data_IF_134128160896
#
_entry.id   IF_134128160896
#
_cell.length_a   1.000
_cell.length_b   1.000
_cell.length_c   1.000
_cell.angle_alpha   90.00
_cell.angle_beta   90.00
_cell.angle_gamma   90.00
#
_symmetry.space_group_name_H-M   'P 1'
#
loop_
_entity.id
_entity.type
_entity.pdbx_description
1 polymer ?
#
# COMPACT_ATOMS: atom_id res chain seq x y z
N UNK A 1 -15.12 -18.29 -25.80
CA UNK A 1 -15.92 -17.75 -25.07
C UNK A 1 -15.35 -17.22 -23.78
N UNK A 2 -14.50 -15.88 -23.77
CA UNK A 2 -14.14 -15.08 -22.26
C UNK A 2 -15.15 -14.74 -21.70
N UNK A 3 -15.98 -14.91 -20.45
CA UNK A 3 -16.82 -14.61 -20.08
C UNK A 3 -16.34 -12.78 -19.63
N UNK A 4 -16.86 -11.81 -20.40
CA UNK A 4 -16.58 -10.54 -19.59
C UNK A 4 -17.31 -10.63 -18.31
N UNK A 5 -16.26 -10.49 -17.14
CA UNK A 5 -16.68 -10.25 -15.74
C UNK A 5 -17.44 -8.84 -15.96
N UNK A 6 -18.77 -8.68 -15.19
CA UNK A 6 -19.15 -7.65 -15.37
C UNK A 6 -18.61 -6.78 -14.32
N UNK A 7 -18.88 -4.98 -15.19
CA UNK A 7 -17.66 -4.23 -14.66
C UNK A 7 -18.44 -3.80 -13.36
N UNK A 8 -19.51 -3.74 -12.45
CA UNK A 8 -19.57 -3.77 -11.22
C UNK A 8 -19.07 -4.78 -10.53
N UNK A 9 -18.67 -6.46 -10.73
CA UNK A 9 -18.10 -7.23 -9.88
C UNK A 9 -16.21 -6.51 -9.99
N UNK A 10 -15.79 -6.49 -11.11
CA UNK A 10 -14.41 -5.57 -11.40
C UNK A 10 -14.22 -4.51 -9.96
N UNK A 11 -15.40 -3.43 -10.25
CA UNK A 11 -15.64 -2.53 -9.40
C UNK A 11 -15.01 -3.09 -7.67
N UNK A 12 -16.37 -3.73 -7.35
CA UNK A 12 -16.43 -4.24 -6.25
C UNK A 12 -14.97 -4.73 -5.23
N UNK A 13 -14.24 -5.91 -6.76
CA UNK A 13 -13.12 -6.48 -6.23
C UNK A 13 -12.00 -5.25 -6.07
N UNK A 14 -11.64 -4.11 -6.60
CA UNK A 14 -10.73 -3.29 -6.98
C UNK A 14 -11.35 -2.37 -5.44
N UNK A 15 -12.21 -2.48 -5.04
CA UNK A 15 -12.79 -1.72 -4.02
C UNK A 15 -11.83 -2.86 -2.44
N UNK A 16 -12.23 -3.96 -2.85
CA UNK A 16 -11.82 -4.83 -1.66
C UNK A 16 -10.16 -4.63 -1.66
N UNK A 17 -9.72 -5.33 -2.86
CA UNK A 17 -8.41 -5.35 -2.84
C UNK A 17 -7.23 -3.75 -2.48
N UNK A 18 -8.08 -2.87 -2.80
CA UNK A 18 -7.83 -1.56 -2.42
C UNK A 18 -7.64 -1.01 -1.14
N UNK A 19 -8.74 -1.69 -0.43
CA UNK A 19 -8.67 -1.56 0.56
C UNK A 19 -8.01 -2.55 1.56
N UNK A 20 -7.71 -3.06 1.04
CA UNK A 20 -6.49 -4.18 1.48
C UNK A 20 -4.81 -3.72 1.65
N UNK A 21 -4.65 -3.50 0.65
CA UNK A 21 -3.52 -2.93 0.10
C UNK A 21 -3.41 -1.42 0.78
N UNK A 22 -4.49 -0.56 1.52
CA UNK A 22 -3.97 0.73 2.29
C UNK A 22 -4.42 0.25 3.66
N UNK A 23 -4.19 -1.18 4.11
CA UNK A 23 -4.92 -1.14 5.48
C UNK A 23 -3.09 -2.10 5.57
N UNK A 24 -2.30 -3.05 4.70
CA UNK A 24 -1.03 -3.19 5.06
C UNK A 24 0.04 -1.73 5.18
N UNK A 25 -0.23 -0.41 4.71
CA UNK A 25 0.30 0.60 4.81
C UNK A 25 -0.24 1.36 6.07
N UNK A 26 -1.19 1.10 6.46
CA UNK A 26 -1.10 1.26 7.97
C UNK A 26 -0.52 0.45 8.89
N UNK A 27 -1.07 -0.77 8.32
CA UNK A 27 -0.08 -1.47 9.55
C UNK A 27 1.48 -1.05 9.06
N UNK A 28 2.36 -0.82 7.72
CA UNK A 28 3.56 -0.49 8.13
C UNK A 28 3.66 1.09 8.31
N UNK A 29 2.73 1.92 8.58
CA UNK A 29 2.82 3.41 9.50
C UNK A 29 3.19 2.59 11.18
N UNK A 30 2.13 2.10 11.57
CA UNK A 30 2.30 1.74 12.96
C UNK A 30 3.82 0.88 12.90
N UNK A 31 4.12 -0.07 12.46
CA UNK A 31 5.44 -0.53 12.51
C UNK A 31 6.85 0.53 12.73
N UNK A 32 6.86 1.90 11.68
CA UNK A 32 7.81 2.43 11.56
C UNK A 32 7.66 3.55 11.92
N UNK A 33 6.17 4.34 12.39
CA UNK A 33 6.04 5.70 13.69
C UNK A 33 5.85 5.54 14.41
N UNK A 34 5.57 4.12 15.12
CA UNK A 34 4.84 3.96 16.53
C UNK A 34 5.48 2.78 17.36
N UNK A 35 5.94 2.10 16.68
CA UNK A 35 6.35 0.59 17.24
C UNK A 35 7.84 0.08 16.75
N UNK A 36 8.38 1.10 16.08
CA UNK A 36 9.82 1.06 15.25
C UNK A 36 10.65 0.34 16.78
N UNK A 37 10.34 1.62 17.55
CA UNK A 37 12.10 1.24 18.74
C UNK A 37 11.75 -0.27 19.29
N UNK A 38 10.63 -1.45 18.58
CA UNK A 38 10.43 -2.22 19.46
C UNK A 38 11.42 -3.57 18.58
N UNK A 39 12.37 -4.39 19.45
CA UNK A 39 13.27 -5.51 18.29
C UNK A 39 12.69 -6.57 17.58
N UNK A 40 11.24 -6.65 17.92
CA UNK A 40 10.69 -7.27 17.23
C UNK A 40 10.09 -6.91 15.48
N UNK A 41 10.23 -5.50 15.33
CA UNK A 41 9.98 -4.60 14.25
C UNK A 41 11.08 -4.11 13.81
N UNK A 42 12.03 -3.18 14.26
CA UNK A 42 13.51 -3.15 13.67
C UNK A 42 14.04 -4.30 12.79
N UNK A 43 14.01 -5.71 13.72
CA UNK A 43 14.63 -6.67 13.09
C UNK A 43 14.16 -6.99 11.36
N UNK A 44 12.60 -6.54 11.68
CA UNK A 44 12.12 -6.62 10.14
C UNK A 44 12.67 -6.20 8.85
N UNK A 45 12.69 -5.00 9.06
CA UNK A 45 13.93 -4.26 8.69
C UNK A 45 15.16 -4.54 8.52
N UNK A 46 15.99 -5.75 9.04
CA UNK A 46 16.94 -5.81 8.72
C UNK A 46 18.32 -5.49 9.61
N UNK A 47 17.55 -4.62 10.65
CA UNK A 47 18.52 -3.51 11.91
C UNK A 47 18.47 -4.85 13.04
N UNK A 48 20.22 -4.92 13.09
CA UNK A 48 20.57 -5.92 14.71
C UNK A 48 20.71 -5.16 15.89
N UNK A 49 21.01 -4.05 15.72
CA UNK A 49 20.85 -3.52 17.13
C UNK A 49 19.85 -2.19 17.74
N UNK A 50 19.91 -1.85 18.70
CA UNK A 50 19.12 -1.10 19.20
C UNK A 50 19.86 0.25 18.65
N UNK A 51 20.79 0.38 19.16
CA UNK A 51 21.45 1.99 18.73
C UNK A 51 21.42 2.28 16.96
N UNK A 52 21.65 1.16 16.10
CA UNK A 52 21.26 1.74 14.90
C UNK A 52 19.84 1.60 14.82
N UNK A 53 18.53 1.40 15.23
CA UNK A 53 17.61 1.50 15.08
C UNK A 53 17.17 3.00 16.12
N UNK A 54 17.42 3.38 16.65
CA UNK A 54 17.71 4.68 17.57
C UNK A 54 18.27 5.61 16.48
N UNK A 55 19.21 5.60 15.64
CA UNK A 55 19.90 6.37 14.33
C UNK A 55 19.05 6.38 13.77
N UNK A 56 18.43 5.83 12.83
CA UNK A 56 16.92 5.98 11.63
C UNK A 56 15.88 5.90 12.06
N UNK A 57 15.52 6.27 13.38
CA UNK A 57 14.06 5.97 14.22
C UNK A 57 13.53 7.59 13.51
N UNK A 58 14.33 8.66 13.08
CA UNK A 58 13.64 10.02 12.48
C UNK A 58 13.15 9.70 11.03
N UNK A 59 13.79 9.11 10.35
CA UNK A 59 13.41 8.63 8.93
C UNK A 59 12.47 7.58 8.86
N UNK A 60 12.67 6.66 9.90
CA UNK A 60 11.39 5.37 9.93
C UNK A 60 10.76 6.11 10.44
N UNK A 61 10.12 7.38 11.55
CA UNK A 61 9.03 7.94 11.42
C UNK A 61 8.29 8.20 10.34
N UNK A 62 9.18 9.52 9.45
CA UNK A 62 8.64 10.33 8.48
C UNK A 62 8.13 8.94 7.05
N UNK A 63 8.99 8.27 6.98
CA UNK A 63 8.68 7.01 6.03
C UNK A 63 7.10 6.43 6.41
N UNK A 64 6.88 6.27 7.84
CA UNK A 64 5.48 5.42 8.18
C UNK A 64 4.32 6.80 7.96
N UNK A 65 4.63 8.17 8.36
CA UNK A 65 3.34 9.21 7.77
C UNK A 65 3.58 9.22 6.01
N UNK A 66 4.37 8.82 5.47
CA UNK A 66 3.91 8.82 3.81
C UNK A 66 3.29 7.28 3.49
N UNK A 67 3.53 6.34 4.25
CA UNK A 67 2.62 5.26 4.08
C UNK A 67 1.37 5.60 4.44
N UNK A 68 1.01 6.48 5.47
CA UNK A 68 -0.33 6.37 6.38
C UNK A 68 -1.10 7.42 5.26
N UNK A 69 -0.36 8.47 4.44
CA UNK A 69 -0.76 9.03 3.68
C UNK A 69 -1.38 8.10 2.40
N UNK A 70 -0.82 7.81 1.90
CA UNK A 70 -0.75 6.72 0.96
C UNK A 70 -1.99 6.18 0.97
N UNK A 71 -2.05 5.35 2.54
CA UNK A 71 -3.45 4.39 2.84
C UNK A 71 -4.30 5.50 2.55
N UNK A 72 -4.71 6.95 3.27
CA UNK A 72 -5.65 8.33 3.13
C UNK A 72 -6.42 8.16 1.86
N UNK A 73 -4.74 8.48 1.01
CA UNK A 73 -5.68 8.91 -0.20
C UNK A 73 -6.30 7.82 -0.94
N UNK A 74 -5.78 6.49 -1.26
CA UNK A 74 -6.19 5.52 -1.59
C UNK A 74 -7.68 5.09 -0.71
N UNK A 75 -8.18 5.16 0.75
CA UNK A 75 -9.33 5.18 1.13
C UNK A 75 -10.14 6.00 0.94
N UNK A 76 -9.56 7.03 0.57
CA UNK A 76 -10.80 8.27 0.05
C UNK A 76 -11.35 7.96 -1.23
N UNK A 77 -10.46 7.50 -2.09
CA UNK A 77 -10.36 7.14 -3.40
C UNK A 77 -11.29 5.80 -3.58
N UNK A 78 -11.56 4.62 -2.33
CA UNK A 78 -12.52 3.61 -2.56
C UNK A 78 -13.61 4.54 -2.04
N UNK A 79 -13.99 5.46 -1.18
CA UNK A 79 -15.22 5.88 -0.99
C UNK A 79 -15.90 6.78 -2.10
N UNK A 80 -14.76 7.07 -2.65
CA UNK A 80 -15.28 8.29 -3.97
C UNK A 80 -16.15 7.24 -5.05
N UNK A 81 -15.38 6.31 -5.08
CA UNK A 81 -15.55 5.08 -6.31
C UNK A 81 -17.48 4.48 -5.92
N UNK A 82 -17.99 4.55 -5.15
CA UNK A 82 -19.35 4.33 -4.64
C UNK A 82 -20.32 5.25 -5.41
N UNK A 83 -19.75 6.73 -5.65
CA UNK A 83 -20.68 7.80 -5.95
C UNK A 83 -20.62 7.62 -7.39
N UNK A 84 -20.99 8.70 -8.12
CA UNK A 84 -21.06 8.99 -9.65
C UNK A 84 -21.14 10.23 -10.12
N UNK A 85 -20.60 10.33 -11.38
CA UNK A 85 -20.01 11.51 -11.74
C UNK A 85 -18.47 11.82 -11.59
N UNK A 86 -18.29 12.86 -11.47
CA UNK A 86 -16.84 13.84 -11.31
C UNK A 86 -16.43 12.56 -9.58
N UNK A 87 -16.74 12.67 -8.99
CA UNK A 87 -16.23 12.00 -7.81
C UNK A 87 -16.33 10.44 -7.99
N UNK A 88 -16.70 10.28 -8.63
CA UNK A 88 -15.88 8.39 -8.85
C UNK A 88 -14.94 8.95 -10.45
N UNK A 89 -14.66 9.70 -11.19
CA UNK A 89 -13.64 9.93 -11.30
C UNK A 89 -12.33 10.35 -10.68
N UNK A 90 -12.81 11.33 -9.64
CA UNK A 90 -11.48 11.41 -8.67
C UNK A 90 -11.53 9.97 -7.61
N UNK A 91 -12.35 9.41 -7.37
CA UNK A 91 -12.00 8.20 -7.06
C UNK A 91 -10.83 7.35 -7.10
N UNK A 92 -11.69 6.84 -8.46
CA UNK A 92 -10.93 6.43 -9.73
C UNK A 92 -8.86 6.42 -9.78
N UNK A 93 -9.16 7.92 -9.98
CA UNK A 93 -7.79 8.58 -10.00
C UNK A 93 -6.95 8.30 -8.97
N UNK A 94 -7.46 8.81 -7.57
CA UNK A 94 -6.91 8.68 -6.14
C UNK A 94 -6.65 7.11 -6.03
N UNK A 95 -7.34 5.82 -6.27
CA UNK A 95 -6.89 4.57 -6.27
C UNK A 95 -5.42 4.19 -7.04
N UNK A 96 -6.15 4.23 -8.32
CA UNK A 96 -5.04 4.15 -9.89
C UNK A 96 -3.52 4.84 -9.10
N UNK A 97 -3.54 6.05 -9.02
CA UNK A 97 -2.38 6.87 -8.29
C UNK A 97 -1.35 5.97 -6.99
N UNK A 98 -2.21 6.01 -5.83
CA UNK A 98 -2.05 5.13 -4.58
C UNK A 98 -1.50 3.96 -4.79
N UNK A 99 -1.83 3.04 -5.82
CA UNK A 99 -2.05 1.40 -5.69
C UNK A 99 -0.65 1.79 -6.59
N UNK A 100 -0.47 2.55 -7.29
CA UNK A 100 0.35 2.53 -8.64
C UNK A 100 1.87 2.85 -7.74
N UNK A 101 1.85 4.11 -6.92
CA UNK A 101 3.04 4.07 -6.21
C UNK A 101 3.64 2.99 -4.96
N UNK A 102 2.21 2.20 -4.55
CA UNK A 102 2.46 1.27 -3.30
C UNK A 102 3.01 0.05 -4.30
N UNK A 103 2.72 0.02 -6.10
CA UNK A 103 3.19 -1.26 -6.58
C UNK A 103 4.80 -0.83 -6.85
N UNK A 104 5.03 0.21 -7.07
CA UNK A 104 6.53 0.99 -7.52
C UNK A 104 7.77 1.11 -6.08
N UNK A 105 6.99 1.25 -4.97
CA UNK A 105 7.42 1.38 -3.78
C UNK A 105 8.37 -0.50 -3.51
N UNK A 106 6.90 -1.24 -4.09
CA UNK A 106 7.40 -2.53 -3.71
C UNK A 106 8.30 -3.06 -4.44
N UNK A 107 8.72 -2.86 -5.45
CA UNK A 107 9.65 -3.22 -6.84
C UNK A 107 11.04 -2.41 -6.23
N UNK A 108 10.63 -1.31 -5.35
CA UNK A 108 11.99 -0.72 -5.34
C UNK A 108 12.48 -1.81 -3.96
N UNK A 109 11.66 -2.08 -3.06
CA UNK A 109 11.83 -2.77 -2.00
C UNK A 109 12.84 -4.38 -2.29
N UNK A 110 12.17 -4.89 -3.38
CA UNK A 110 13.07 -6.54 -4.06
C UNK A 110 13.91 -5.68 -4.53
N UNK A 111 14.06 -4.92 -5.08
CA UNK A 111 15.54 -4.84 -5.59
C UNK A 111 16.82 -4.60 -4.85
N UNK A 112 16.41 -4.07 -3.42
CA UNK A 112 17.37 -3.81 -2.49
C UNK A 112 18.38 -5.30 -1.34
N UNK A 113 17.05 -6.23 -1.35
CA UNK A 113 18.05 -7.89 -1.30
C UNK A 113 17.18 -8.52 -1.01
N UNK A 114 17.52 -9.77 -1.12
CA UNK A 114 16.91 -11.39 -1.10
C UNK A 114 16.02 -10.84 0.24
N UNK A 115 16.64 -10.94 1.20
CA UNK A 115 16.08 -10.62 2.43
C UNK A 115 14.39 -9.85 2.42
N UNK A 116 14.27 -8.77 2.06
CA UNK A 116 13.22 -7.83 1.72
C UNK A 116 12.04 -8.77 0.44
N UNK A 117 12.29 -9.71 -0.28
CA UNK A 117 11.24 -10.81 -0.84
C UNK A 117 10.24 -10.70 -0.61
N UNK A 118 9.84 -11.51 0.59
CA UNK A 118 8.91 -11.53 1.14
C UNK A 118 8.03 -10.25 1.77
N UNK A 119 8.69 -8.81 2.46
CA UNK A 119 8.25 -7.86 2.19
C UNK A 119 8.06 -7.20 1.65
N UNK A 120 8.59 -6.79 0.30
CA UNK A 120 7.91 -6.11 -1.05
C UNK A 120 7.48 -7.25 -1.41
N UNK A 121 7.09 -8.60 -1.69
CA UNK A 121 5.75 -9.40 -2.19
C UNK A 121 4.13 -8.83 -1.36
N UNK A 122 4.38 -8.54 0.12
CA UNK A 122 3.36 -8.22 0.51
C UNK A 122 2.67 -6.91 0.30
N UNK A 123 3.67 -5.78 0.06
CA UNK A 123 3.67 -4.45 -0.30
C UNK A 123 2.92 -4.30 -1.59
N UNK A 124 3.94 -5.22 -2.77
CA UNK A 124 3.23 -5.44 -4.42
C UNK A 124 1.98 -5.94 -4.70
N UNK A 125 1.57 -6.93 -4.35
CA UNK A 125 0.68 -7.75 -5.01
C UNK A 125 -0.61 -7.24 -4.78
N UNK A 126 -0.62 -7.09 -3.41
CA UNK A 126 -2.09 -6.58 -3.00
C UNK A 126 -2.46 -4.90 -4.35
N UNK A 127 -1.44 -3.80 -4.08
CA UNK A 127 -1.43 -2.98 -4.77
C UNK A 127 -1.52 -3.18 -6.04
N UNK A 128 -0.66 -3.74 -6.79
CA UNK A 128 -0.67 -4.02 -7.75
C UNK A 128 -2.01 -5.21 -8.66
N UNK A 129 -2.50 -5.78 -8.17
CA UNK A 129 -4.03 -6.30 -8.27
C UNK A 129 -5.25 -5.13 -8.29
N UNK A 130 -5.02 -4.40 -7.21
CA UNK A 130 -5.82 -3.34 -7.33
C UNK A 130 -6.21 -2.34 -7.82
N UNK A 131 -4.38 -2.37 -8.63
CA UNK A 131 -4.33 -0.79 -10.09
C UNK A 131 -5.01 -2.01 -11.20
N UNK A 132 -4.74 -3.23 -11.18
CA UNK A 132 -5.36 -3.19 -12.81
C UNK A 132 -6.75 -3.76 -12.54
N UNK A 133 -7.14 -3.92 -11.45
CA UNK A 133 -8.92 -4.34 -11.30
C UNK A 133 -9.06 -2.32 -11.50
N UNK A 134 -8.36 -1.51 -11.05
CA UNK A 134 -9.39 0.12 -11.06
C UNK A 134 -9.33 0.13 -12.65
N UNK A 135 -8.19 0.14 -13.09
CA UNK A 135 -7.74 0.33 -14.77
C UNK A 135 -8.95 -0.69 -15.33
N UNK A 136 -9.33 -2.02 -15.24
CA UNK A 136 -10.03 -2.82 -15.76
C UNK A 136 -12.06 -2.28 -15.30
N UNK A 137 -12.02 -1.55 -14.32
CA UNK A 137 -13.47 -1.77 -14.20
C UNK A 137 -13.39 0.12 -14.64
#
# INVERSE_FOLDING_TARGET
MVHNIPEEFMLIAAQIVATVAALLHVVFFVFESVLWMRPSVYGRFGIASHEEAATIRSMAYNQGFYNLALAGGVLVGVVLLAQSGSAFTAGKTAVIFGTACMSIAGIVLASTGRSYRRAASLQFFPAALALVLTIAA
#
